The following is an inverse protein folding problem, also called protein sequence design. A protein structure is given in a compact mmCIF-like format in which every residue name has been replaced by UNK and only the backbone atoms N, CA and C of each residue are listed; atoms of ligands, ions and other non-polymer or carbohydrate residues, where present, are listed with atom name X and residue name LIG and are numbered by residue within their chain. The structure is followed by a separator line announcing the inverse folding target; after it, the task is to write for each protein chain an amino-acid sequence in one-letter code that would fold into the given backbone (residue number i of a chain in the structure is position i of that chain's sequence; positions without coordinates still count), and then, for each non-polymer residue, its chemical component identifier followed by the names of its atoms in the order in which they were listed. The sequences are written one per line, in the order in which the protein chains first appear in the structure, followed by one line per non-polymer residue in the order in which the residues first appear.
data_IF_805163557795
#
_entry.id   IF_805163557795
#
_cell.length_a   1.000
_cell.length_b   1.000
_cell.length_c   1.000
_cell.angle_alpha   90.00
_cell.angle_beta   90.00
_cell.angle_gamma   90.00
#
_symmetry.space_group_name_H-M   'P 1'
#
loop_
_entity.id
_entity.type
_entity.pdbx_description
1 polymer ?
#
# COMPACT_ATOMS: atom_id res chain seq x y z
N UNK A 1 5.79 4.26 -12.02
CA UNK A 1 5.70 4.81 -10.29
C UNK A 1 7.15 5.68 -9.70
N UNK A 2 7.75 5.50 -10.71
CA UNK A 2 8.94 6.25 -10.52
C UNK A 2 8.84 8.02 -10.72
N UNK A 3 7.85 8.59 -11.10
CA UNK A 3 7.32 9.84 -11.10
C UNK A 3 6.14 9.92 -10.13
N UNK A 4 5.91 9.10 -8.96
CA UNK A 4 4.74 9.54 -8.66
C UNK A 4 3.73 8.42 -8.62
N UNK A 5 2.73 8.60 -7.99
CA UNK A 5 1.69 8.06 -7.94
C UNK A 5 0.67 8.03 -6.85
N UNK A 6 -0.43 8.75 -6.84
CA UNK A 6 -1.06 9.41 -5.31
C UNK A 6 -2.15 8.54 -5.57
N UNK A 7 -2.39 7.50 -4.10
CA UNK A 7 -3.00 6.52 -3.55
C UNK A 7 -3.60 6.59 -2.35
N UNK A 8 -4.46 6.04 -1.75
CA UNK A 8 -5.20 6.06 -0.93
C UNK A 8 -4.31 4.82 -0.16
N UNK A 9 -3.63 5.16 1.29
CA UNK A 9 -3.26 3.96 1.69
C UNK A 9 -4.21 3.86 3.06
N UNK A 10 -4.68 2.01 3.20
CA UNK A 10 -6.26 2.34 4.40
C UNK A 10 -5.50 1.19 5.38
N UNK A 11 -6.16 1.42 6.35
CA UNK A 11 -5.31 0.59 7.64
C UNK A 11 -6.73 -0.18 7.99
N UNK A 12 -5.79 -1.26 8.95
CA UNK A 12 -7.16 -2.32 9.80
C UNK A 12 -7.57 -1.59 10.64
N UNK A 13 -7.63 -0.17 11.00
CA UNK A 13 -8.65 0.59 12.10
C UNK A 13 -9.24 1.01 10.84
N UNK A 14 -9.74 1.05 9.83
CA UNK A 14 -10.38 1.92 8.39
C UNK A 14 -10.12 3.45 8.36
N UNK A 15 -8.52 3.65 9.19
CA UNK A 15 -8.38 5.43 8.41
C UNK A 15 -7.32 5.43 7.30
N UNK A 16 -7.82 5.87 6.63
CA UNK A 16 -7.54 6.09 5.05
C UNK A 16 -6.43 7.33 5.48
N UNK A 17 -5.25 7.41 4.45
CA UNK A 17 -4.34 8.40 4.30
C UNK A 17 -4.22 8.26 2.46
N UNK A 18 -4.51 9.89 2.10
CA UNK A 18 -3.59 10.36 0.96
C UNK A 18 -2.18 10.44 0.99
N UNK A 19 -1.66 9.43 0.01
CA UNK A 19 -0.11 9.46 0.23
C UNK A 19 0.40 9.24 -1.30
N UNK A 20 1.34 9.99 -2.14
CA UNK A 20 2.25 10.17 -3.01
C UNK A 20 3.19 9.02 -2.88
N UNK A 21 3.01 7.76 -3.44
CA UNK A 21 4.15 6.41 -4.02
C UNK A 21 4.65 6.74 -5.00
N UNK A 22 6.05 6.35 -5.02
CA UNK A 22 6.85 6.42 -5.93
C UNK A 22 8.38 5.30 -5.75
N UNK A 23 8.44 4.42 -6.77
CA UNK A 23 9.74 3.71 -7.00
C UNK A 23 11.42 4.51 -6.73
N UNK A 24 11.64 3.87 -5.60
CA UNK A 24 13.24 4.54 -5.80
C UNK A 24 14.08 3.90 -7.56
N UNK A 25 14.79 4.97 -7.74
CA UNK A 25 15.78 5.34 -9.24
C UNK A 25 16.18 3.97 -9.67
N UNK A 26 16.69 3.02 -8.38
CA UNK A 26 17.27 2.09 -8.72
C UNK A 26 16.52 0.64 -8.62
N UNK A 27 15.14 1.47 -8.33
CA UNK A 27 13.87 0.10 -8.50
C UNK A 27 13.85 -0.85 -7.05
N UNK A 28 14.89 -0.77 -6.46
CA UNK A 28 15.00 -1.20 -5.18
C UNK A 28 13.68 -1.35 -4.12
N UNK A 29 13.43 -0.01 -3.74
CA UNK A 29 12.14 0.31 -2.74
C UNK A 29 11.25 0.99 -3.26
N UNK A 30 9.81 0.93 -2.89
CA UNK A 30 8.96 1.51 -2.79
C UNK A 30 8.20 2.58 -1.53
N UNK A 31 8.46 3.57 -1.82
CA UNK A 31 8.36 4.95 -0.53
C UNK A 31 7.09 5.36 -0.77
N UNK A 32 7.00 6.10 0.46
CA UNK A 32 5.38 6.87 0.19
C UNK A 32 5.53 8.16 1.32
N UNK A 33 4.98 9.40 1.07
CA UNK A 33 5.11 10.52 1.34
C UNK A 33 3.13 11.37 1.67
N UNK A 34 2.95 12.21 2.44
CA UNK A 34 3.54 12.42 3.46
C UNK A 34 3.73 11.55 4.55
N UNK A 35 4.70 11.25 5.66
CA UNK A 35 4.24 10.70 6.92
C UNK A 35 4.90 10.60 7.97
N UNK A 36 4.50 10.32 9.46
CA UNK A 36 4.99 10.86 10.57
C UNK A 36 5.92 10.17 11.09
N UNK A 37 5.90 8.73 10.37
CA UNK A 37 6.96 7.45 10.38
C UNK A 37 8.67 8.25 10.12
N UNK A 38 9.88 7.67 10.82
CA UNK A 38 10.85 7.82 10.38
C UNK A 38 10.93 7.40 8.90
N UNK A 39 11.52 8.09 8.58
CA UNK A 39 11.80 7.66 6.66
C UNK A 39 11.88 5.85 6.05
N UNK A 40 13.11 5.40 7.06
CA UNK A 40 13.19 4.13 6.80
C UNK A 40 11.86 2.95 7.30
N UNK A 41 10.78 3.91 7.58
CA UNK A 41 9.76 2.89 8.05
C UNK A 41 8.60 3.35 6.78
N UNK A 42 8.80 4.12 6.06
CA UNK A 42 7.59 4.56 4.99
C UNK A 42 8.45 4.07 3.74
N UNK A 43 8.35 2.28 3.60
CA UNK A 43 9.02 1.98 2.06
C UNK A 43 8.48 0.48 2.52
N UNK A 44 8.88 -0.20 1.29
CA UNK A 44 9.05 -1.18 1.26
C UNK A 44 10.02 -1.99 0.29
N UNK A 45 10.64 -2.63 0.75
CA UNK A 45 11.95 -3.39 -0.16
C UNK A 45 10.87 -4.08 -1.58
N UNK A 46 11.53 -3.56 -2.88
CA UNK A 46 11.25 -4.68 -3.55
C UNK A 46 11.30 -5.88 -3.70
N UNK A 47 12.51 -6.31 -3.18
CA UNK A 47 12.91 -7.59 -3.13
C UNK A 47 12.11 -8.37 -1.63
N UNK A 48 11.26 -7.63 -1.14
CA UNK A 48 10.61 -8.55 -0.05
C UNK A 48 9.04 -8.66 -0.45
N UNK A 49 8.50 -8.06 -1.69
CA UNK A 49 7.60 -8.43 -2.14
C UNK A 49 7.09 -10.07 -2.65
N UNK A 50 5.76 -10.53 -2.29
CA UNK A 50 5.74 -11.63 -2.35
C UNK A 50 4.67 -12.04 -3.43
N UNK A 51 3.48 -10.79 -3.41
CA UNK A 51 2.97 -11.02 -4.19
C UNK A 51 2.02 -9.31 -4.71
N UNK A 52 1.34 -9.14 -5.76
CA UNK A 52 0.86 -8.30 -5.78
C UNK A 52 -1.31 -8.70 -5.74
N UNK A 53 -1.92 -7.95 -5.22
CA UNK A 53 -3.15 -8.80 -5.29
C UNK A 53 -4.54 -7.52 -5.54
N UNK A 54 -5.06 -7.90 -6.96
CA UNK A 54 -5.62 -7.35 -7.35
C UNK A 54 -7.07 -7.33 -6.99
N UNK A 55 -8.13 -6.31 -6.29
CA UNK A 55 -9.10 -6.05 -5.95
C UNK A 55 -9.25 -6.25 -4.12
N UNK A 56 -10.59 -6.49 -3.62
CA UNK A 56 -10.45 -6.22 -1.89
C UNK A 56 -10.18 -7.87 -1.32
N UNK A 57 -8.99 -8.01 -1.38
CA UNK A 57 -8.17 -9.80 -1.38
C UNK A 57 -7.86 -9.45 0.07
N UNK A 58 -8.28 -8.50 0.81
CA UNK A 58 -7.34 -8.58 2.35
C UNK A 58 -8.64 -8.24 3.33
N UNK A 59 -8.97 -8.38 4.86
CA UNK A 59 -9.61 -8.53 5.19
C UNK A 59 -9.57 -6.50 5.65
N UNK A 60 -8.92 -5.62 5.55
CA UNK A 60 -8.73 -4.20 5.87
C UNK A 60 -9.99 -3.86 4.39
N UNK A 61 -9.41 -4.49 3.05
CA UNK A 61 -10.17 -4.00 2.21
C UNK A 61 -11.97 -4.26 2.23
N UNK A 62 -11.72 -5.64 2.80
CA UNK A 62 -13.03 -6.06 3.22
C UNK A 62 -14.10 -5.11 4.15
N UNK A 63 -13.51 -4.84 4.83
CA UNK A 63 -14.01 -4.09 6.23
C UNK A 63 -15.36 -2.85 5.50
N UNK A 64 -15.78 -3.02 6.85
CA UNK A 64 -17.21 -2.32 6.65
C UNK A 64 -17.30 -1.12 6.06
N UNK A 65 -15.97 -0.75 6.70
CA UNK A 65 -15.94 1.21 6.41
C UNK A 65 -15.34 1.33 5.04
N UNK A 66 -14.84 0.39 4.39
CA UNK A 66 -14.18 0.68 2.88
C UNK A 66 -15.03 -0.26 1.84
N UNK A 67 -15.49 -1.55 1.79
CA UNK A 67 -16.03 -2.47 1.06
C UNK A 67 -17.07 -1.50 -0.26
N UNK A 68 -17.70 -1.00 0.38
CA UNK A 68 -18.20 0.17 -0.27
C UNK A 68 -18.17 1.52 -0.98
N UNK A 69 -16.93 1.82 -0.11
CA UNK A 69 -16.22 3.33 -0.95
C UNK A 69 -15.87 3.35 -2.08
N UNK A 70 -14.94 2.19 -2.51
CA UNK A 70 -14.41 2.23 -3.46
C UNK A 70 -14.28 1.00 -4.36
N UNK A 71 -14.06 0.86 -6.10
CA UNK A 71 -14.39 0.12 -6.85
C UNK A 71 -13.75 -1.16 -6.17
N UNK A 72 -13.97 -2.72 -6.64
CA UNK A 72 -13.10 -3.44 -6.53
C UNK A 72 -12.11 -3.29 -7.83
N UNK A 73 -11.99 -2.58 -8.46
CA UNK A 73 -10.83 -2.27 -10.04
C UNK A 73 -10.30 -1.24 -9.31
N UNK A 74 -10.38 -0.29 -8.73
CA UNK A 74 -9.33 0.63 -8.15
C UNK A 74 -8.76 0.29 -6.81
N UNK A 75 -9.10 -1.48 -5.93
CA UNK A 75 -8.41 -1.48 -5.42
C UNK A 75 -7.14 -2.68 -5.61
N UNK A 76 -6.23 -2.63 -4.49
CA UNK A 76 -4.94 -3.45 -4.62
C UNK A 76 -4.09 -3.58 -3.51
N UNK A 77 -3.82 -4.33 -3.25
CA UNK A 77 -2.79 -5.19 -1.97
C UNK A 77 -1.39 -5.61 -2.12
N UNK A 78 -0.44 -5.09 -1.98
CA UNK A 78 0.96 -5.42 -1.79
C UNK A 78 1.20 -6.48 -0.50
N UNK A 79 1.54 -7.52 -0.68
CA UNK A 79 1.79 -8.43 0.18
C UNK A 79 3.55 -8.88 0.13
N UNK A 80 3.94 -8.22 1.20
CA UNK A 80 5.87 -8.56 1.55
C UNK A 80 6.20 -9.25 3.18
N UNK A 81 7.49 -8.96 2.84
CA UNK A 81 7.87 -9.91 4.26
C UNK A 81 7.64 -10.86 4.46
N UNK A 82 8.66 -11.60 5.46
CA UNK A 82 8.51 -13.31 5.72
C UNK A 82 6.73 -13.68 6.62
N UNK A 83 6.59 -12.62 6.79
CA UNK A 83 5.17 -12.60 7.70
C UNK A 83 3.77 -12.35 6.95
N UNK A 84 3.87 -12.11 5.22
CA UNK A 84 3.07 -11.68 4.53
C UNK A 84 2.32 -10.42 4.40
N UNK A 85 3.19 -9.31 5.17
CA UNK A 85 2.07 -8.39 5.80
C UNK A 85 1.60 -7.41 4.89
N UNK A 86 0.49 -6.91 4.27
CA UNK A 86 -0.53 -6.34 3.95
C UNK A 86 -0.20 -4.73 3.69
N UNK A 87 0.09 -4.16 2.42
CA UNK A 87 -0.23 -2.72 2.48
C UNK A 87 -1.02 -2.56 1.52
N UNK A 88 -2.31 -2.23 2.09
CA UNK A 88 -3.69 -1.85 1.68
C UNK A 88 -4.20 -0.48 0.94
#
# INVERSE_FOLDING_TARGET
MQNGSDLIKVRSNGRQYHRSFTLSSDVSEIRWEPTTKKPHKAKILVSSIKEIRQGKTTEVLRSKEIVGVYSDECAFSIIFGEEFESMD
#
